data_IF_631468726713
#
_entry.id   IF_631468726713
#
_cell.length_a   1.000
_cell.length_b   1.000
_cell.length_c   1.000
_cell.angle_alpha   90.00
_cell.angle_beta   90.00
_cell.angle_gamma   90.00
#
_symmetry.space_group_name_H-M   'P 1'
#
loop_
_entity.id
_entity.type
_entity.pdbx_description
1 polymer ?
#
# COMPACT_ATOMS: atom_id res chain seq x y z
N UNK A 1 12.98 1.06 12.43
CA UNK A 1 12.49 -0.72 13.88
C UNK A 1 11.61 -1.20 12.50
N UNK A 2 12.52 -2.46 12.28
CA UNK A 2 11.57 -3.54 11.38
C UNK A 2 10.86 -3.98 12.37
N UNK A 3 9.07 -3.92 11.50
CA UNK A 3 8.23 -4.30 12.04
C UNK A 3 8.31 -5.67 12.17
N UNK A 4 7.00 -6.61 13.00
CA UNK A 4 7.14 -8.07 12.46
C UNK A 4 6.28 -8.31 11.25
N UNK A 5 5.69 -7.72 10.41
CA UNK A 5 5.81 -7.98 8.85
C UNK A 5 6.87 -8.03 8.05
N UNK A 6 7.85 -6.67 8.19
CA UNK A 6 9.27 -6.86 7.16
C UNK A 6 9.39 -7.93 7.99
N UNK A 7 9.57 -8.56 9.23
CA UNK A 7 10.35 -9.91 9.77
C UNK A 7 10.08 -11.20 9.31
N UNK A 8 8.51 -10.94 8.27
CA UNK A 8 8.08 -12.20 7.85
C UNK A 8 8.44 -12.38 6.60
N UNK A 9 8.60 -10.93 5.71
CA UNK A 9 8.37 -10.59 4.79
C UNK A 9 9.95 -10.66 3.89
N UNK A 10 10.72 -10.90 5.04
CA UNK A 10 12.51 -10.68 4.61
C UNK A 10 12.90 -12.31 5.16
N UNK A 11 12.27 -12.69 5.81
CA UNK A 11 12.73 -13.63 7.04
C UNK A 11 13.85 -13.25 7.95
N UNK A 12 13.98 -12.13 8.12
CA UNK A 12 14.80 -11.19 9.50
C UNK A 12 14.62 -12.20 10.66
N UNK A 13 15.04 -13.39 11.40
CA UNK A 13 15.11 -13.39 13.30
C UNK A 13 14.22 -14.62 12.48
N UNK A 14 13.03 -14.87 12.07
CA UNK A 14 12.06 -15.59 11.57
C UNK A 14 11.85 -15.92 9.96
N UNK A 15 11.36 -17.42 9.79
CA UNK A 15 11.04 -17.99 8.63
C UNK A 15 10.56 -17.36 7.59
N UNK A 16 10.99 -16.91 6.56
CA UNK A 16 10.03 -15.89 5.70
C UNK A 16 8.93 -16.40 5.10
N UNK A 17 7.95 -15.79 5.21
CA UNK A 17 6.54 -16.50 5.43
C UNK A 17 5.40 -14.60 4.81
N UNK A 18 4.94 -15.14 3.08
CA UNK A 18 4.50 -14.05 3.10
C UNK A 18 3.13 -13.93 3.24
N UNK A 19 2.37 -14.79 3.68
CA UNK A 19 1.22 -15.40 4.00
C UNK A 19 0.89 -14.59 5.75
N UNK A 20 2.04 -14.86 6.52
CA UNK A 20 2.00 -14.28 7.32
C UNK A 20 2.30 -12.71 7.53
N UNK A 21 3.14 -12.29 6.99
CA UNK A 21 3.71 -10.78 6.89
C UNK A 21 1.95 -9.84 6.40
N UNK A 22 1.51 -10.29 5.02
CA UNK A 22 0.41 -9.95 4.34
C UNK A 22 -0.98 -9.78 5.89
N UNK A 23 -1.04 -10.68 6.54
CA UNK A 23 -2.19 -11.26 8.03
C UNK A 23 -1.96 -9.59 8.68
N UNK A 24 -0.53 -9.95 9.06
CA UNK A 24 0.03 -8.61 10.10
C UNK A 24 0.07 -7.35 9.63
N UNK A 25 0.41 -6.80 8.29
CA UNK A 25 0.05 -5.73 7.59
C UNK A 25 -1.66 -5.51 7.25
N UNK A 26 -2.34 -6.40 7.98
CA UNK A 26 -3.55 -6.43 7.53
C UNK A 26 -4.14 -6.09 9.15
N UNK A 27 -3.91 -6.38 10.16
CA UNK A 27 -4.50 -6.15 11.45
C UNK A 27 -3.99 -5.35 11.48
N UNK A 28 -2.93 -4.97 11.29
CA UNK A 28 -2.11 -3.54 12.29
C UNK A 28 -2.40 -2.11 11.58
N UNK A 29 -2.98 -2.40 9.96
CA UNK A 29 -3.98 -1.07 9.20
C UNK A 29 -5.05 -1.19 9.50
N UNK A 30 -5.63 -1.67 10.89
CA UNK A 30 -7.00 -1.25 11.54
C UNK A 30 -6.50 -0.16 12.56
N UNK A 31 -5.29 -0.05 13.26
CA UNK A 31 -5.06 1.06 13.82
C UNK A 31 -4.49 2.27 12.97
N UNK A 32 -4.86 2.77 11.59
CA UNK A 32 -4.34 3.58 10.79
C UNK A 32 -3.00 4.03 11.09
N UNK A 33 -2.16 2.68 11.10
CA UNK A 33 -1.12 2.93 10.90
C UNK A 33 -0.62 3.45 9.50
N UNK A 34 -0.02 4.58 8.88
CA UNK A 34 0.17 5.02 7.69
C UNK A 34 1.33 3.70 6.66
N UNK A 35 2.45 3.40 7.83
CA UNK A 35 3.22 2.62 7.27
C UNK A 35 3.02 0.90 6.97
N UNK A 36 2.14 0.87 7.61
CA UNK A 36 1.35 -0.61 7.42
C UNK A 36 0.62 -0.92 6.04
N UNK A 37 -0.17 0.41 6.24
CA UNK A 37 -1.59 0.85 5.36
C UNK A 37 -0.56 0.68 3.81
N UNK A 38 0.56 1.05 4.02
CA UNK A 38 1.76 1.60 2.76
C UNK A 38 1.99 -0.21 2.30
N UNK A 39 2.49 -0.53 2.84
CA UNK A 39 2.92 -1.77 2.87
C UNK A 39 1.51 -3.43 2.60
N UNK A 40 0.16 -2.78 3.27
CA UNK A 40 -0.66 -3.69 2.49
C UNK A 40 -0.96 -3.24 1.20
N UNK A 41 -0.75 -2.27 0.62
CA UNK A 41 -0.99 -2.07 -0.98
C UNK A 41 0.23 -2.51 -1.28
N UNK A 42 1.49 -2.53 -0.80
CA UNK A 42 2.56 -2.99 -2.12
C UNK A 42 2.06 -4.35 -2.19
N UNK A 43 1.28 -5.52 -0.90
CA UNK A 43 0.83 -6.61 -0.99
C UNK A 43 0.05 -6.62 -2.11
N UNK A 44 -1.04 -6.33 -2.19
CA UNK A 44 -1.48 -6.56 -2.94
C UNK A 44 -1.85 -5.91 -4.84
N UNK A 45 -0.68 -5.16 -4.67
CA UNK A 45 0.24 -4.75 -6.35
C UNK A 45 1.16 -5.43 -6.63
N UNK A 46 1.95 -6.42 -5.87
CA UNK A 46 3.17 -7.38 -5.86
C UNK A 46 2.21 -8.91 -5.67
N UNK A 47 1.16 -9.23 -5.20
CA UNK A 47 0.61 -9.99 -4.83
C UNK A 47 1.29 -11.16 -4.17
N UNK A 48 1.94 -10.49 -3.09
CA UNK A 48 2.87 -10.63 -2.02
C UNK A 48 1.66 -11.59 -0.39
N UNK A 49 1.96 -12.81 -0.26
CA UNK A 49 0.93 -13.24 0.73
C UNK A 49 -0.97 -12.99 0.35
N UNK A 50 -1.00 -12.71 -0.65
CA UNK A 50 -2.35 -12.22 -1.27
C UNK A 50 -2.34 -12.92 -3.04
N UNK A 51 -3.49 -12.85 -3.28
CA UNK A 51 -3.41 -12.42 -4.98
C UNK A 51 -3.49 -11.13 -5.30
N UNK A 52 -2.83 -10.75 -6.33
CA UNK A 52 -2.51 -9.50 -6.57
C UNK A 52 -4.03 -8.60 -7.07
N UNK A 53 -4.18 -7.70 -6.75
CA UNK A 53 -5.62 -7.02 -6.73
C UNK A 53 -4.93 -5.46 -6.81
N UNK A 54 -4.97 -4.53 -8.19
CA UNK A 54 -4.44 -3.13 -8.29
C UNK A 54 -5.62 -2.33 -7.70
N UNK A 55 -7.18 -2.81 -7.70
CA UNK A 55 -7.85 -2.04 -6.80
C UNK A 55 -7.63 -2.18 -5.40
N UNK A 56 -7.73 -2.85 -4.77
CA UNK A 56 -7.32 -3.02 -3.27
C UNK A 56 -5.65 -2.36 -2.99
N UNK A 57 -5.13 -2.72 -4.18
CA UNK A 57 -3.36 -1.62 -3.45
C UNK A 57 -3.64 0.11 -4.14
N UNK A 58 -4.68 0.37 -4.89
CA UNK A 58 -4.88 1.20 -5.22
C UNK A 58 -5.60 2.56 -3.19
N UNK A 59 -6.53 1.58 -3.32
CA UNK A 59 -7.53 1.99 -2.09
C UNK A 59 -6.42 2.22 -1.12
N UNK A 60 -5.52 1.03 -0.31
CA UNK A 60 -4.48 1.27 0.39
C UNK A 60 -3.73 2.44 0.63
N UNK A 61 -3.38 2.80 -1.13
CA UNK A 61 -2.00 3.71 -1.17
C UNK A 61 -2.75 5.15 -1.53
N UNK A 62 -4.38 4.99 -1.55
CA UNK A 62 -5.50 6.47 -1.31
C UNK A 62 -5.37 6.48 0.20
N UNK A 63 -5.69 5.83 0.94
CA UNK A 63 -5.76 6.01 3.00
C UNK A 63 -4.27 6.24 2.93
N UNK A 64 -3.21 5.83 2.72
CA UNK A 64 -2.38 6.26 3.15
C UNK A 64 -1.94 7.44 3.30
N UNK A 65 -1.91 8.06 1.26
CA UNK A 65 -1.96 9.27 1.33
C UNK A 65 -2.69 10.37 2.03
N UNK A 66 -4.30 9.82 2.18
CA UNK A 66 -4.85 11.02 3.32
C UNK A 66 -4.90 10.88 4.66
N UNK A 67 -3.92 9.85 4.90
CA UNK A 67 -3.21 10.21 6.31
C UNK A 67 -1.75 10.90 6.43
N UNK A 68 -1.47 11.39 5.25
CA UNK A 68 -0.40 12.94 5.39
C UNK A 68 0.95 12.21 4.79
N UNK A 69 1.06 11.13 4.14
CA UNK A 69 2.49 10.38 3.77
C UNK A 69 2.47 11.24 2.08
N UNK A 70 3.38 12.33 2.08
CA UNK A 70 3.47 13.17 0.95
C UNK A 70 4.32 12.09 0.01
N UNK A 71 4.87 11.26 0.36
CA UNK A 71 5.98 10.01 -0.81
C UNK A 71 4.64 9.45 -1.65
N UNK A 72 3.01 9.69 -0.99
CA UNK A 72 2.31 8.45 -1.28
C UNK A 72 0.93 9.00 -2.02
N UNK A 73 1.20 10.49 -2.20
CA UNK A 73 0.43 11.69 -3.02
C UNK A 73 1.08 11.27 -4.23
N UNK A 74 1.92 11.42 -4.68
CA UNK A 74 2.28 11.38 -6.26
C UNK A 74 1.88 9.95 -6.58
N UNK A 75 2.14 8.87 -6.13
CA UNK A 75 1.83 7.67 -6.36
C UNK A 75 -0.11 7.67 -6.73
N UNK A 76 -0.75 8.03 -5.65
CA UNK A 76 -1.92 8.50 -6.22
C UNK A 76 -2.84 9.13 -7.49
N UNK A 77 -1.67 10.20 -7.72
CA UNK A 77 -1.72 11.00 -8.31
C UNK A 77 -1.33 10.13 -9.84
N UNK A 78 -0.25 9.40 -10.01
CA UNK A 78 0.35 8.55 -11.09
C UNK A 78 -0.64 7.46 -10.95
N UNK A 79 -1.04 7.06 -10.34
CA UNK A 79 -2.28 5.56 -10.55
C UNK A 79 -3.95 6.60 -11.08
N UNK A 80 -4.36 7.40 -10.70
CA UNK A 80 -5.24 8.28 -11.49
C UNK A 80 -5.02 8.65 -13.08
N UNK A 81 -3.36 9.11 -12.68
CA UNK A 81 -3.08 9.55 -14.21
C UNK A 81 -3.02 7.97 -15.53
N UNK A 82 -2.68 7.26 -15.04
CA UNK A 82 -2.56 5.88 -15.96
C UNK A 82 -3.65 5.14 -15.85
N UNK A 83 -4.76 5.23 -14.35
CA UNK A 83 -5.67 3.94 -14.14
C UNK A 83 -4.98 2.94 -14.15
N UNK A 84 -3.69 2.47 -12.95
CA UNK A 84 -3.60 1.99 -12.38
C UNK A 84 -4.46 1.95 -11.13
N UNK A 85 -5.17 0.58 -11.18
CA UNK A 85 -6.21 0.18 -9.85
C UNK A 85 -7.70 1.06 -9.60
N UNK A 86 -7.55 1.91 -10.59
CA UNK A 86 -9.01 3.18 -10.69
C UNK A 86 -9.18 3.83 -12.42
N UNK A 87 -10.44 4.18 -12.26
CA UNK A 87 -10.03 4.40 -14.03
C UNK A 87 -9.63 5.79 -14.49
N UNK A 88 -8.42 6.15 -15.36
CA UNK A 88 -8.20 6.78 -15.73
C UNK A 88 -9.02 8.37 -15.59
N UNK A 89 -8.22 9.23 -14.59
CA UNK A 89 -8.50 10.55 -14.58
C UNK A 89 -7.65 11.42 -14.13
N UNK A 90 -7.30 12.67 -15.73
CA UNK A 90 -6.10 13.38 -15.07
C UNK A 90 -6.75 14.88 -14.39
N UNK A 91 -8.07 14.98 -13.79
CA UNK A 91 -8.13 15.86 -13.05
C UNK A 91 -7.69 15.58 -11.46
N UNK A 92 -8.18 14.49 -10.76
CA UNK A 92 -7.79 13.76 -9.54
C UNK A 92 -6.10 13.42 -10.10
N UNK A 93 -5.48 13.47 -11.04
CA UNK A 93 -4.01 13.24 -11.17
C UNK A 93 -3.59 14.44 -10.64
N UNK A 94 -3.76 15.54 -11.40
CA UNK A 94 -3.44 17.05 -11.60
C UNK A 94 -3.94 17.88 -9.67
N UNK A 95 -4.56 17.45 -9.01
CA UNK A 95 -5.36 17.62 -7.61
C UNK A 95 -3.96 16.92 -6.74
N UNK A 96 -4.12 15.35 -7.19
CA UNK A 96 -2.93 14.93 -6.27
C UNK A 96 -1.49 15.04 -6.41
N UNK A 97 -1.61 15.77 -7.71
CA UNK A 97 0.03 16.15 -7.75
C UNK A 97 0.68 17.58 -7.41
N UNK A 98 -0.53 18.08 -6.71
CA UNK A 98 -0.81 19.43 -6.20
C UNK A 98 -1.26 19.41 -4.35
N UNK A 99 -0.91 18.14 -4.05
CA UNK A 99 -1.21 18.64 -2.75
C UNK A 99 0.58 18.14 -2.33
#
# INVERSE_FOLDING_TARGET
MNNVGESYRFGEGVKKDEDMAFSYYQKASEIENIVLIFNLGECYQNGTGVKKDLKKAFEMHLKSAKLGDIDRIKNVGYCYRNGIGTNKDLREAVYWFRM
#
